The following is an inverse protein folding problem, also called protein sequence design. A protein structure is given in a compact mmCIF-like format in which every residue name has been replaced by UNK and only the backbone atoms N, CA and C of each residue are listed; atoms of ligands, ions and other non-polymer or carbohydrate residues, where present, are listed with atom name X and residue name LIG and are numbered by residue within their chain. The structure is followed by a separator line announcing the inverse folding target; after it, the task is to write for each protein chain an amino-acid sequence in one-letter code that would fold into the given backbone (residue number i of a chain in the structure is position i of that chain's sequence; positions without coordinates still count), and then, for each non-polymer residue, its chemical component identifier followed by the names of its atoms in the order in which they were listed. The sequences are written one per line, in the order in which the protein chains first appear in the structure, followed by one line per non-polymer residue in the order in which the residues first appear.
data_IF_302491163338
#
_entry.id   IF_302491163338
#
_cell.length_a   1.000
_cell.length_b   1.000
_cell.length_c   1.000
_cell.angle_alpha   90.00
_cell.angle_beta   90.00
_cell.angle_gamma   90.00
#
_symmetry.space_group_name_H-M   'P 1'
#
loop_
_entity.id
_entity.type
_entity.pdbx_description
1 polymer ?
#
# COMPACT_ATOMS: atom_id res chain seq x y z
N UNK A 1 11.98 4.05 -0.55
CA UNK A 1 10.13 4.01 -1.16
C UNK A 1 10.84 3.61 -2.44
N UNK A 2 10.21 2.66 -3.10
CA UNK A 2 10.05 1.61 -4.21
C UNK A 2 9.18 2.28 -5.41
N UNK A 3 9.21 2.64 -6.37
CA UNK A 3 8.36 2.79 -7.25
C UNK A 3 8.47 1.32 -8.27
N UNK A 4 7.77 0.73 -8.69
CA UNK A 4 7.70 0.02 -10.05
C UNK A 4 6.66 -0.08 -11.09
N UNK A 5 7.20 0.21 -12.46
CA UNK A 5 6.70 1.01 -13.73
C UNK A 5 6.46 0.05 -14.39
N UNK A 6 5.55 -0.45 -14.90
CA UNK A 6 5.59 -1.01 -16.34
C UNK A 6 5.65 -0.15 -17.31
N UNK A 7 6.82 -0.59 -18.40
CA UNK A 7 6.50 0.40 -19.59
C UNK A 7 6.99 -0.64 -20.74
N UNK A 8 6.69 -0.36 -21.74
CA UNK A 8 6.47 -1.06 -23.15
C UNK A 8 5.99 -2.50 -22.78
N UNK A 9 7.57 -3.55 -22.37
CA UNK A 9 7.42 -5.21 -22.14
C UNK A 9 8.22 -5.26 -20.83
N UNK A 10 8.73 -4.11 -19.46
CA UNK A 10 9.77 -4.79 -18.76
C UNK A 10 8.90 -3.73 -18.13
N UNK A 11 8.95 -4.41 -16.31
CA UNK A 11 8.72 -3.67 -14.75
C UNK A 11 10.22 -3.16 -14.72
N UNK A 12 10.06 -1.71 -14.62
CA UNK A 12 11.27 -0.70 -14.58
C UNK A 12 11.20 -0.32 -13.16
N UNK A 13 11.77 -0.51 -12.23
CA UNK A 13 12.33 -0.25 -10.44
C UNK A 13 12.81 1.11 -10.42
N UNK A 14 12.29 1.33 -9.75
CA UNK A 14 13.36 2.61 -9.00
C UNK A 14 13.18 2.74 -7.56
N UNK A 15 14.44 2.66 -6.56
CA UNK A 15 14.59 2.92 -5.24
C UNK A 15 15.53 4.31 -4.60
N UNK A 16 14.37 4.83 -3.79
CA UNK A 16 14.53 6.03 -2.89
C UNK A 16 15.11 5.53 -1.66
N UNK A 17 16.05 6.25 -1.08
CA UNK A 17 16.40 6.35 0.49
C UNK A 17 16.36 7.89 1.06
N UNK A 18 15.50 8.19 2.28
CA UNK A 18 15.77 9.57 2.91
C UNK A 18 16.90 9.49 3.35
N UNK A 19 18.15 9.96 3.38
CA UNK A 19 19.63 10.28 3.83
C UNK A 19 19.42 10.73 4.91
N UNK A 20 18.32 11.97 5.55
CA UNK A 20 18.24 12.65 6.52
C UNK A 20 17.82 11.79 8.06
N UNK A 21 16.54 10.92 7.11
CA UNK A 21 15.95 9.95 8.48
C UNK A 21 17.26 8.77 8.60
N UNK A 22 17.82 8.66 7.66
CA UNK A 22 18.82 7.45 8.12
C UNK A 22 20.24 8.02 8.54
N UNK A 23 20.20 9.49 8.62
CA UNK A 23 21.53 9.86 9.50
C UNK A 23 20.80 9.70 11.33
N UNK A 24 19.73 10.05 11.35
CA UNK A 24 18.62 10.51 12.74
C UNK A 24 18.44 9.07 13.18
N UNK A 25 18.28 8.00 12.58
CA UNK A 25 18.27 6.59 13.38
C UNK A 25 19.13 6.32 14.48
N UNK A 26 18.84 5.66 15.23
CA UNK A 26 19.41 5.14 16.11
C UNK A 26 20.46 4.45 15.74
N UNK A 27 21.49 4.68 16.21
CA UNK A 27 23.42 3.55 16.14
C UNK A 27 23.34 2.58 15.50
N UNK A 28 22.68 1.66 16.54
CA UNK A 28 22.36 0.42 16.20
C UNK A 28 21.54 -0.21 14.74
N UNK A 29 20.59 1.06 14.47
CA UNK A 29 19.94 0.93 13.28
C UNK A 29 20.51 0.78 12.09
N UNK A 30 21.18 2.70 12.15
CA UNK A 30 21.66 2.95 10.98
C UNK A 30 22.64 2.29 10.23
N UNK A 31 23.73 1.58 10.44
CA UNK A 31 24.33 0.48 9.85
C UNK A 31 23.56 -0.75 9.42
N UNK A 32 22.60 -1.05 9.94
CA UNK A 32 21.53 -1.76 8.88
C UNK A 32 20.66 -1.52 8.10
N UNK A 33 20.43 -0.58 7.64
CA UNK A 33 19.59 0.87 7.08
C UNK A 33 20.44 0.66 5.66
N UNK A 34 21.90 1.21 6.36
CA UNK A 34 22.79 1.17 4.95
C UNK A 34 23.14 -0.24 4.61
N UNK A 35 23.29 -1.09 5.54
CA UNK A 35 23.50 -2.33 4.44
C UNK A 35 22.10 -2.93 3.78
N UNK A 36 21.59 -2.49 4.02
CA UNK A 36 20.24 -2.63 3.64
C UNK A 36 20.26 -2.38 1.70
N UNK A 37 20.13 -0.75 2.17
CA UNK A 37 20.57 -0.39 1.17
C UNK A 37 21.28 -0.27 0.29
N UNK A 38 22.76 -0.72 0.01
CA UNK A 38 23.69 -1.40 -0.53
C UNK A 38 23.45 -2.69 -1.06
N UNK A 39 22.28 -3.43 -0.71
CA UNK A 39 22.08 -4.77 -1.10
C UNK A 39 20.69 -4.73 -1.99
N UNK A 40 19.84 -3.45 -1.98
CA UNK A 40 19.21 -3.28 -2.66
C UNK A 40 19.47 -3.20 -4.67
N UNK A 41 18.62 -3.73 -5.57
CA UNK A 41 19.02 -3.67 -6.69
C UNK A 41 17.74 -3.06 -7.65
N UNK A 42 17.53 -1.89 -7.75
CA UNK A 42 18.89 -1.11 -8.40
C UNK A 42 19.00 -0.18 -7.40
N UNK A 43 20.69 0.18 -7.06
CA UNK A 43 20.79 0.69 -5.72
C UNK A 43 19.93 1.91 -5.47
N UNK A 44 19.59 2.21 -4.35
CA UNK A 44 18.66 3.37 -3.79
C UNK A 44 19.16 5.07 -3.75
N UNK A 45 18.75 5.59 -5.26
CA UNK A 45 18.43 7.20 -5.07
C UNK A 45 19.20 7.71 -3.62
N UNK A 46 19.57 8.67 -3.32
CA UNK A 46 19.86 9.54 -2.01
C UNK A 46 18.58 10.37 -2.44
N UNK A 47 17.92 10.70 -1.16
CA UNK A 47 16.70 11.81 -1.56
C UNK A 47 16.65 12.58 0.17
N UNK A 48 16.23 14.30 -0.15
CA UNK A 48 15.89 14.56 1.30
C UNK A 48 14.52 14.19 1.82
N UNK A 49 14.01 14.87 2.75
CA UNK A 49 12.91 14.41 3.24
C UNK A 49 11.69 15.50 1.73
N UNK A 50 12.37 16.60 1.53
CA UNK A 50 11.20 17.19 0.78
C UNK A 50 11.38 16.56 -0.81
N UNK A 51 12.58 16.16 -1.07
CA UNK A 51 12.15 15.73 -2.66
C UNK A 51 11.46 14.13 -2.16
N UNK A 52 11.57 13.54 -1.02
CA UNK A 52 10.98 12.35 -1.12
C UNK A 52 8.84 12.58 -1.11
N UNK A 53 8.83 13.95 -0.53
CA UNK A 53 7.36 14.17 -0.35
C UNK A 53 7.08 14.65 -1.69
N UNK A 54 7.34 15.48 -2.44
CA UNK A 54 7.24 15.60 -3.66
C UNK A 54 7.20 14.29 -4.86
N UNK A 55 7.95 13.48 -4.50
CA UNK A 55 7.83 12.12 -5.44
C UNK A 55 6.71 10.98 -4.94
N UNK A 56 6.16 11.74 -3.42
CA UNK A 56 5.09 10.89 -2.78
C UNK A 56 3.72 11.00 -3.54
N UNK A 57 3.69 12.52 -3.89
CA UNK A 57 2.97 13.40 -4.58
C UNK A 57 2.91 13.47 -5.69
N UNK A 58 3.59 13.44 -6.19
CA UNK A 58 3.81 12.88 -7.87
C UNK A 58 2.66 12.09 -8.45
N UNK A 59 2.05 12.15 -9.53
CA UNK A 59 1.30 10.74 -10.11
C UNK A 59 1.71 9.69 -10.65
N UNK A 60 3.22 9.67 -10.50
CA UNK A 60 4.13 8.77 -11.47
C UNK A 60 3.80 7.53 -10.25
N UNK A 61 4.13 7.27 -9.38
CA UNK A 61 4.04 5.61 -7.85
C UNK A 61 2.49 5.49 -8.09
N UNK A 62 1.70 6.13 -8.41
CA UNK A 62 -0.06 5.98 -8.19
C UNK A 62 -0.76 5.51 -9.71
N UNK A 63 -0.02 6.04 -10.52
CA UNK A 63 -0.61 5.77 -11.80
C UNK A 63 0.44 4.09 -12.59
N UNK A 64 1.63 4.11 -11.66
CA UNK A 64 2.65 2.80 -12.01
C UNK A 64 1.69 1.59 -11.22
N UNK A 65 0.90 1.66 -9.99
CA UNK A 65 0.34 0.87 -9.29
C UNK A 65 -0.70 0.24 -9.62
N UNK A 66 -1.93 1.33 -10.36
CA UNK A 66 -2.92 1.50 -10.92
C UNK A 66 -3.00 0.26 -12.13
N UNK A 67 -1.51 0.58 -13.06
CA UNK A 67 -1.29 -0.26 -14.16
C UNK A 67 -0.80 -1.80 -13.66
N UNK A 68 -0.03 -1.92 -12.31
CA UNK A 68 0.05 -3.14 -11.91
C UNK A 68 -1.32 -4.24 -11.52
N UNK A 69 -2.24 -3.41 -11.28
CA UNK A 69 -3.27 -3.95 -10.52
C UNK A 69 -4.01 -4.46 -11.83
N UNK A 70 -4.14 -3.44 -12.74
CA UNK A 70 -4.70 -4.50 -14.09
C UNK A 70 -4.59 -5.07 -15.01
N UNK A 71 -3.43 -5.34 -14.75
CA UNK A 71 -2.50 -6.45 -15.17
C UNK A 71 -2.70 -7.49 -14.42
N UNK A 72 -2.91 -7.67 -12.97
CA UNK A 72 -2.72 -8.61 -11.89
C UNK A 72 -4.13 -9.29 -12.59
N UNK A 73 -5.29 -7.99 -12.12
CA UNK A 73 -6.89 -8.45 -12.64
C UNK A 73 -7.15 -9.06 -13.70
N UNK A 74 -6.52 -8.62 -14.96
CA UNK A 74 -7.03 -9.47 -16.60
C UNK A 74 -6.13 -10.64 -16.27
N UNK A 75 -5.29 -11.41 -15.41
CA UNK A 75 -4.95 -12.62 -14.98
C UNK A 75 -4.96 -13.65 -14.25
N UNK A 76 -5.45 -13.01 -13.15
CA UNK A 76 -5.83 -13.44 -11.87
C UNK A 76 -7.43 -13.73 -11.71
N UNK A 77 -8.06 -14.63 -10.85
CA UNK A 77 -9.27 -14.41 -11.10
C UNK A 77 -9.94 -13.98 -9.74
N UNK A 78 -8.99 -13.86 -8.82
CA UNK A 78 -8.81 -13.40 -7.48
C UNK A 78 -8.00 -12.46 -7.39
N UNK A 79 -7.78 -11.32 -6.83
CA UNK A 79 -6.98 -10.39 -6.70
C UNK A 79 -7.76 -9.84 -5.12
N UNK A 80 -6.44 -9.81 -4.02
CA UNK A 80 -6.26 -9.42 -3.05
C UNK A 80 -5.31 -8.49 -3.00
N UNK A 81 -5.71 -7.01 -2.76
CA UNK A 81 -5.52 -5.39 -2.41
C UNK A 81 -4.83 -5.29 -0.93
N UNK A 82 -4.16 -5.08 -0.58
CA UNK A 82 -3.77 -4.88 1.19
C UNK A 82 -3.38 -3.15 1.05
N UNK A 83 -4.49 -2.52 2.04
CA UNK A 83 -3.91 -1.14 2.19
C UNK A 83 -2.91 -0.56 3.07
N UNK A 84 -2.19 0.15 3.27
CA UNK A 84 -0.76 0.72 3.83
C UNK A 84 -2.00 1.62 5.03
N UNK A 85 -1.42 1.07 5.94
CA UNK A 85 -1.94 1.58 7.42
C UNK A 85 -3.20 1.89 7.51
N UNK A 86 -3.96 2.72 7.79
CA UNK A 86 -5.36 2.92 8.04
C UNK A 86 -5.89 4.21 6.65
N UNK A 87 -5.31 3.91 5.27
CA UNK A 87 -5.80 4.61 3.89
C UNK A 87 -6.82 3.71 3.50
N UNK A 88 -8.18 4.76 3.37
CA UNK A 88 -9.19 3.87 2.57
C UNK A 88 -9.03 3.45 1.40
N UNK A 89 -7.86 3.32 0.63
CA UNK A 89 -7.58 2.85 -0.52
C UNK A 89 -6.39 3.38 -0.80
N UNK A 90 -5.41 1.99 -1.23
CA UNK A 90 -4.17 1.82 -2.01
C UNK A 90 -4.32 2.96 -2.95
N UNK A 91 -5.02 2.60 -3.80
CA UNK A 91 -5.07 3.34 -5.36
C UNK A 91 -6.46 3.60 -5.84
N UNK A 92 -6.60 4.54 -6.71
CA UNK A 92 -8.00 5.08 -7.19
C UNK A 92 -8.73 3.91 -7.81
N UNK A 93 -7.57 2.01 -8.54
CA UNK A 93 -8.42 2.05 -9.32
C UNK A 93 -8.70 0.80 -8.18
N UNK A 94 -7.86 0.47 -7.17
CA UNK A 94 -8.28 -1.03 -6.15
C UNK A 94 -9.30 -0.82 -5.68
N UNK A 95 -9.91 0.28 -5.34
CA UNK A 95 -11.63 0.80 -5.14
C UNK A 95 -12.16 0.73 -6.52
N UNK A 96 -12.01 1.01 -7.34
CA UNK A 96 -12.84 1.34 -8.26
C UNK A 96 -13.64 -0.50 -9.01
N UNK A 97 -12.30 -0.79 -8.85
CA UNK A 97 -12.61 -2.78 -9.11
C UNK A 97 -12.95 -3.35 -7.78
N UNK A 98 -13.02 -2.83 -6.94
CA UNK A 98 -13.32 -4.00 -5.97
C UNK A 98 -14.77 -4.44 -5.56
N UNK A 99 -14.93 -5.73 -5.92
CA UNK A 99 -16.25 -6.40 -5.35
C UNK A 99 -16.59 -6.51 -3.89
N UNK A 100 -15.53 -6.00 -3.07
CA UNK A 100 -15.86 -6.58 -1.71
C UNK A 100 -14.30 -5.21 -1.02
N UNK A 101 -14.81 -4.56 0.33
CA UNK A 101 -13.73 -4.33 0.76
C UNK A 101 -14.01 -4.99 1.95
N UNK A 102 -12.52 -5.14 2.60
CA UNK A 102 -12.71 -6.01 4.13
C UNK A 102 -12.04 -5.07 4.78
N UNK A 103 -12.75 -4.27 6.18
CA UNK A 103 -12.04 -3.52 7.33
C UNK A 103 -11.56 -4.29 8.04
N UNK A 104 -10.58 -4.81 8.31
CA UNK A 104 -9.84 -5.61 9.71
C UNK A 104 -9.77 -4.69 10.98
N UNK A 105 -10.10 -5.30 11.92
CA UNK A 105 -10.14 -4.85 13.23
C UNK A 105 -9.92 -6.03 14.24
N UNK A 106 -8.59 -6.08 15.08
CA UNK A 106 -9.24 -6.67 16.34
C UNK A 106 -9.99 -7.71 16.39
N UNK A 107 -10.05 -9.23 16.05
CA UNK A 107 -10.60 -10.16 16.36
C UNK A 107 -12.25 -10.60 15.41
N UNK A 108 -12.14 -9.64 14.55
CA UNK A 108 -12.95 -9.38 13.34
C UNK A 108 -12.61 -8.52 11.68
N UNK A 109 -12.96 -9.53 10.57
CA UNK A 109 -13.46 -8.32 9.44
C UNK A 109 -14.29 -7.88 9.15
N UNK A 110 -14.81 -6.85 8.87
CA UNK A 110 -15.81 -6.37 8.88
C UNK A 110 -16.16 -6.15 7.23
N UNK A 111 -17.42 -7.00 6.26
CA UNK A 111 -17.68 -7.12 4.84
C UNK A 111 -18.16 -5.26 4.49
N UNK A 112 -17.91 -5.68 3.70
CA UNK A 112 -18.44 -3.82 2.68
C UNK A 112 -18.51 -4.34 1.21
N UNK A 113 -19.42 -3.85 0.83
CA UNK A 113 -19.75 -3.95 -0.68
C UNK A 113 -18.82 -2.93 -1.15
N UNK A 114 -18.65 -3.44 -2.58
CA UNK A 114 -17.13 -2.44 -3.17
C UNK A 114 -17.91 -1.49 -3.78
N UNK A 115 -19.23 -1.27 -4.30
CA UNK A 115 -19.24 -0.26 -4.64
C UNK A 115 -20.11 0.97 -3.79
N UNK A 116 -20.74 0.83 -2.66
CA UNK A 116 -20.97 1.41 -1.55
C UNK A 116 -19.52 2.05 -0.79
N UNK A 117 -18.62 1.36 -1.14
CA UNK A 117 -17.38 1.85 -0.93
C UNK A 117 -16.99 2.73 -1.28
N UNK A 118 -16.77 2.75 -2.80
CA UNK A 118 -16.89 3.50 -3.59
C UNK A 118 -17.59 4.76 -3.47
N UNK A 119 -18.95 5.13 -3.44
CA UNK A 119 -20.10 6.04 -3.57
C UNK A 119 -19.56 6.54 -2.41
N UNK A 120 -19.24 6.34 -1.23
CA UNK A 120 -19.04 6.84 -0.15
C UNK A 120 -17.87 7.46 -0.11
N UNK A 121 -17.07 6.92 -0.54
CA UNK A 121 -15.57 7.81 -1.07
C UNK A 121 -15.06 8.96 -1.61
N UNK A 122 -16.34 8.64 -2.94
CA UNK A 122 -16.19 9.80 -3.61
C UNK A 122 -17.19 10.99 -2.81
N UNK A 123 -18.37 10.70 -2.39
CA UNK A 123 -18.91 12.00 -1.36
C UNK A 123 -17.77 12.65 -0.62
N UNK A 124 -16.98 11.74 -0.16
CA UNK A 124 -15.88 11.99 1.24
C UNK A 124 -15.16 13.26 -0.05
N UNK A 125 -14.49 12.39 -1.04
CA UNK A 125 -13.61 13.39 -1.88
C UNK A 125 -14.22 14.68 -2.16
N UNK A 126 -15.26 14.76 -2.88
CA UNK A 126 -15.91 15.92 -3.01
C UNK A 126 -16.22 17.00 -1.57
N UNK A 127 -16.42 16.32 -0.75
CA UNK A 127 -16.27 17.59 0.67
C UNK A 127 -15.15 17.65 0.92
N UNK A 128 -14.07 16.99 0.42
CA UNK A 128 -13.37 17.63 1.37
C UNK A 128 -11.81 18.43 -0.03
N UNK A 129 -12.88 18.56 -1.04
CA UNK A 129 -12.28 19.48 -2.06
C UNK A 129 -11.51 18.81 -3.28
N UNK A 130 -11.76 17.47 -3.55
CA UNK A 130 -10.94 16.66 -4.34
C UNK A 130 -9.66 16.34 -3.86
N UNK A 131 -9.93 16.33 -2.98
CA UNK A 131 -7.89 15.90 -2.36
C UNK A 131 -8.05 14.73 -2.18
N UNK A 132 -7.01 14.19 -2.38
CA UNK A 132 -6.73 12.91 -3.75
C UNK A 132 -6.72 11.83 -2.88
N UNK A 133 -7.76 10.61 -3.21
CA UNK A 133 -8.03 9.13 -2.66
C UNK A 133 -7.46 8.63 -1.73
N UNK A 134 -5.65 9.15 -1.52
CA UNK A 134 -4.80 8.43 -0.85
C UNK A 134 -4.81 8.92 0.96
N UNK A 135 -5.38 10.22 1.12
CA UNK A 135 -5.26 11.21 1.96
C UNK A 135 -6.80 10.52 2.76
N UNK A 136 -7.58 10.08 2.34
CA UNK A 136 -8.83 9.50 2.92
C UNK A 136 -8.38 8.60 4.11
N UNK A 137 -9.00 8.53 4.96
CA UNK A 137 -8.60 7.31 6.17
C UNK A 137 -10.12 6.55 6.07
N UNK A 138 -9.73 5.02 6.77
CA UNK A 138 -10.41 3.77 6.48
C UNK A 138 -11.77 4.51 7.39
N UNK A 139 -11.08 5.01 8.46
CA UNK A 139 -12.43 5.66 9.51
C UNK A 139 -13.70 6.76 8.87
N UNK A 140 -13.27 7.34 8.11
CA UNK A 140 -13.85 8.48 7.76
C UNK A 140 -15.29 7.63 6.88
N UNK A 141 -14.80 6.63 6.12
CA UNK A 141 -15.56 6.05 4.90
C UNK A 141 -16.41 5.01 6.05
N UNK A 142 -16.13 4.36 6.60
CA UNK A 142 -16.94 3.30 7.52
C UNK A 142 -18.04 3.84 8.42
N UNK A 143 -17.62 5.29 8.75
CA UNK A 143 -19.02 6.06 9.87
C UNK A 143 -20.03 6.29 8.59
N UNK A 144 -19.58 6.48 7.12
CA UNK A 144 -20.76 6.72 6.26
C UNK A 144 -22.00 4.99 5.91
N UNK A 145 -20.85 4.42 6.21
CA UNK A 145 -21.82 2.56 5.80
C UNK A 145 -21.82 1.98 6.59
N UNK A 146 -22.78 0.72 6.86
CA UNK A 146 -22.81 0.03 7.67
C UNK A 146 -22.44 -1.23 6.74
N UNK A 147 -21.63 -2.54 7.34
CA UNK A 147 -21.20 -3.68 6.75
C UNK A 147 -22.23 -4.90 6.49
N UNK A 148 -22.37 -5.08 5.22
CA UNK A 148 -23.21 -6.50 5.10
C UNK A 148 -22.96 -7.56 5.63
N UNK A 149 -21.46 -7.65 5.91
CA UNK A 149 -21.90 -8.55 7.10
C UNK A 149 -20.19 -8.91 8.03
N UNK A 150 -19.88 -9.46 8.82
CA UNK A 150 -18.62 -10.00 9.58
C UNK A 150 -18.26 -10.60 9.65
N UNK A 151 -17.04 -11.52 10.07
CA UNK A 151 -16.00 -12.61 10.02
C UNK A 151 -15.42 -12.30 11.50
N UNK A 152 -15.45 -13.37 12.37
CA UNK A 152 -14.70 -13.30 13.65
C UNK A 152 -13.00 -13.94 13.10
N UNK A 153 -12.11 -13.09 13.46
CA UNK A 153 -11.10 -13.47 13.03
C UNK A 153 -9.88 -13.73 14.09
N UNK A 154 -9.73 -14.74 14.38
CA UNK A 154 -8.62 -14.69 15.40
C UNK A 154 -6.84 -14.81 15.08
N UNK A 155 -6.28 -14.12 15.75
CA UNK A 155 -4.58 -14.05 15.84
C UNK A 155 -4.55 -15.21 15.64
N UNK A 156 -3.31 -15.62 14.88
CA UNK A 156 -2.86 -16.82 14.63
C UNK A 156 -1.67 -17.18 16.15
N UNK A 157 -2.07 -17.85 16.74
CA UNK A 157 -1.77 -18.31 18.06
C UNK A 157 -0.75 -19.42 18.09
N UNK A 158 -0.12 -19.46 16.68
CA UNK A 158 1.71 -19.83 16.68
C UNK A 158 2.18 -18.93 15.13
N UNK A 159 2.88 -17.72 15.24
CA UNK A 159 3.53 -17.99 13.80
C UNK A 159 4.27 -19.28 13.53
N UNK A 160 3.61 -19.56 12.41
CA UNK A 160 4.15 -20.27 11.13
C UNK A 160 5.76 -20.28 11.06
N UNK A 161 6.68 -20.95 12.29
CA UNK A 161 7.58 -21.57 11.58
C UNK A 161 8.44 -20.41 10.38
N UNK A 162 7.73 -21.44 9.08
CA UNK A 162 7.54 -21.05 7.90
C UNK A 162 7.32 -19.94 6.89
N UNK A 163 6.84 -19.01 8.07
CA UNK A 163 6.67 -17.15 7.22
C UNK A 163 7.90 -16.79 7.55
N UNK A 164 8.97 -17.19 8.37
CA UNK A 164 10.14 -16.46 8.63
C UNK A 164 11.78 -16.91 8.09
N UNK A 165 10.98 -18.53 7.26
CA UNK A 165 12.19 -19.39 6.84
C UNK A 165 12.20 -18.56 5.19
N UNK A 166 11.29 -17.90 4.70
CA UNK A 166 11.19 -17.51 3.46
C UNK A 166 11.91 -16.24 3.60
N UNK A 167 12.52 -15.33 4.88
CA UNK A 167 13.00 -14.06 4.44
C UNK A 167 14.08 -13.74 3.70
N UNK A 168 15.16 -14.88 3.51
CA UNK A 168 16.05 -14.78 2.70
C UNK A 168 15.92 -15.06 1.57
N UNK A 169 14.67 -16.11 1.19
CA UNK A 169 14.41 -16.07 -0.65
C UNK A 169 14.12 -15.18 -1.22
N UNK A 170 13.35 -13.83 -0.07
CA UNK A 170 12.76 -12.53 -0.74
C UNK A 170 13.98 -11.85 -1.35
N UNK A 171 15.23 -11.98 -0.13
CA UNK A 171 16.13 -11.31 -0.75
C UNK A 171 17.32 -11.58 -1.17
N UNK A 172 17.05 -12.89 -2.13
CA UNK A 172 17.46 -13.26 -3.13
C UNK A 172 17.18 -12.47 -4.39
#
# INVERSE_FOLDING_TARGET
MRVSCFKTSRTITKHYVNVEHVRKAVSTLQPKLVKLARKLKPQPKPVTYEQMVKLTNSPEPITCADIQLERLTRKYEVVIVESFNNAATPTPLSVENADKVLVVAPGKALIYDGRKYLEALKILEETLGNKIAYTTVTRSVVELLKPQNYMSIYPCSKPSDKALENIEKLLK
#
